data_IF_872104044422
#
_entry.id   IF_872104044422
#
_cell.length_a   1.000
_cell.length_b   1.000
_cell.length_c   1.000
_cell.angle_alpha   90.00
_cell.angle_beta   90.00
_cell.angle_gamma   90.00
#
_symmetry.space_group_name_H-M   'P 1'
#
loop_
_entity.id
_entity.type
_entity.pdbx_description
1 polymer ?
#
# COMPACT_ATOMS: atom_id res chain seq x y z
N UNK A 1 3.79 -20.01 25.26
CA UNK A 1 2.87 -20.11 24.96
C UNK A 1 2.40 -20.07 23.80
N UNK A 2 1.89 -20.64 22.86
CA UNK A 2 2.30 -20.68 21.24
C UNK A 2 1.38 -19.67 20.32
N UNK A 3 2.16 -18.80 19.77
CA UNK A 3 2.37 -17.67 18.75
C UNK A 3 0.75 -18.02 18.13
N UNK A 4 -0.34 -18.37 18.31
CA UNK A 4 -1.42 -18.71 18.06
C UNK A 4 -1.32 -17.81 16.39
N UNK A 5 -1.27 -18.50 15.31
CA UNK A 5 -1.31 -18.04 13.86
C UNK A 5 -2.22 -16.97 13.76
N UNK A 6 -1.86 -15.78 14.16
CA UNK A 6 -3.27 -14.85 13.74
C UNK A 6 -2.23 -13.73 13.20
N UNK A 7 -2.52 -14.32 11.59
CA UNK A 7 -1.93 -13.37 10.32
C UNK A 7 -1.94 -12.33 10.84
N UNK A 8 -0.91 -11.35 10.44
CA UNK A 8 -1.20 -9.76 10.61
C UNK A 8 -1.85 -9.44 9.19
N UNK A 9 -3.03 -8.74 9.28
CA UNK A 9 -3.77 -8.17 8.19
C UNK A 9 -2.77 -7.02 7.40
N UNK A 10 -1.99 -7.88 6.50
CA UNK A 10 -1.22 -6.22 5.65
C UNK A 10 -2.00 -6.11 4.17
N UNK A 11 -1.74 -5.32 4.08
CA UNK A 11 -2.08 -5.02 2.33
C UNK A 11 -1.42 -5.29 1.14
N UNK A 12 -1.99 -6.30 0.35
CA UNK A 12 -0.98 -6.48 -0.88
C UNK A 12 -0.64 -5.69 -1.33
N UNK A 13 1.14 -5.61 -2.13
CA UNK A 13 1.98 -4.56 -2.59
C UNK A 13 0.89 -4.78 -4.14
N UNK A 14 0.51 -5.72 -4.49
CA UNK A 14 0.44 -5.97 -6.18
C UNK A 14 -0.91 -4.86 -6.67
N UNK A 15 -1.69 -4.21 -5.51
CA UNK A 15 -2.41 -3.12 -6.17
C UNK A 15 -2.56 -1.99 -6.19
N UNK A 16 -0.93 -2.07 -6.09
CA UNK A 16 0.08 -0.54 -6.09
C UNK A 16 0.56 -0.63 -7.74
N UNK A 17 0.89 -1.71 -8.25
CA UNK A 17 1.71 -1.60 -9.23
C UNK A 17 1.18 -0.60 -10.79
N UNK A 18 1.76 0.11 -11.21
CA UNK A 18 1.55 0.80 -12.23
C UNK A 18 0.62 2.40 -11.87
N UNK A 19 0.96 2.62 -11.00
CA UNK A 19 0.71 4.09 -11.00
C UNK A 19 2.17 5.25 -10.72
N UNK A 20 2.28 5.67 -11.99
CA UNK A 20 3.14 6.27 -12.48
C UNK A 20 3.43 7.65 -12.07
N UNK A 21 1.96 8.24 -11.72
CA UNK A 21 1.75 9.56 -11.53
C UNK A 21 2.69 9.89 -10.94
N UNK A 22 4.07 11.01 -11.73
CA UNK A 22 4.94 12.09 -10.51
C UNK A 22 4.19 12.66 -9.13
N UNK A 23 4.84 12.30 -8.30
CA UNK A 23 4.59 13.57 -6.86
C UNK A 23 5.78 14.24 -7.24
N UNK A 24 5.48 15.06 -6.28
CA UNK A 24 6.40 15.70 -5.80
C UNK A 24 5.93 16.34 -4.60
N UNK A 25 6.87 15.89 -3.65
CA UNK A 25 6.81 16.53 -1.98
C UNK A 25 7.70 17.43 -2.15
N UNK A 26 7.66 18.96 -1.45
CA UNK A 26 8.24 20.06 -1.00
C UNK A 26 8.03 20.16 0.28
N UNK A 27 9.42 19.94 1.16
CA UNK A 27 9.58 20.34 2.14
C UNK A 27 11.21 21.10 2.86
N UNK A 28 10.86 22.08 4.01
CA UNK A 28 11.81 22.75 4.19
C UNK A 28 12.70 21.93 4.98
N UNK A 29 14.58 22.00 4.49
CA UNK A 29 15.42 21.73 4.98
C UNK A 29 15.69 21.84 6.53
N UNK A 30 16.03 21.08 7.51
CA UNK A 30 16.44 21.50 8.65
C UNK A 30 17.71 22.01 8.35
N UNK A 31 18.51 23.58 8.75
CA UNK A 31 19.71 23.88 8.22
C UNK A 31 20.69 23.27 9.47
N UNK A 32 21.62 22.74 8.54
CA UNK A 32 22.96 22.13 9.69
C UNK A 32 24.20 23.12 10.19
N UNK A 33 24.00 24.28 9.50
CA UNK A 33 25.23 25.23 10.16
C UNK A 33 24.57 26.57 9.59
N UNK A 34 24.14 27.90 10.15
CA UNK A 34 23.79 29.16 10.11
C UNK A 34 23.44 29.70 8.84
N UNK A 35 22.81 28.54 8.17
CA UNK A 35 22.20 29.08 6.88
C UNK A 35 20.70 28.79 6.68
N UNK A 36 20.30 29.94 5.98
CA UNK A 36 18.63 29.90 5.49
C UNK A 36 18.20 28.08 5.38
N UNK A 37 16.50 28.75 5.97
CA UNK A 37 15.92 28.12 5.60
C UNK A 37 15.86 27.31 4.20
N UNK A 38 16.15 26.42 3.15
CA UNK A 38 15.96 25.78 2.12
C UNK A 38 15.06 24.89 1.93
N UNK A 39 13.66 25.25 0.41
CA UNK A 39 12.82 24.69 0.28
C UNK A 39 13.76 23.50 -0.54
N UNK A 40 13.25 22.36 -0.55
CA UNK A 40 13.64 21.37 -1.39
C UNK A 40 12.37 20.50 -1.90
N UNK A 41 12.79 20.22 -2.58
CA UNK A 41 11.87 19.00 -3.59
C UNK A 41 12.06 17.85 -3.57
N UNK A 42 11.37 16.73 -3.59
CA UNK A 42 11.65 15.32 -3.45
C UNK A 42 10.81 14.55 -4.38
N UNK A 43 11.15 14.39 -5.62
CA UNK A 43 10.39 13.98 -6.97
C UNK A 43 9.81 12.33 -6.32
N UNK A 44 8.78 11.51 -6.29
CA UNK A 44 8.36 10.61 -6.16
C UNK A 44 6.94 9.88 -7.27
N UNK A 45 6.74 8.85 -6.77
CA UNK A 45 4.94 8.55 -7.46
C UNK A 45 4.15 8.26 -6.52
N UNK A 46 2.99 8.45 -6.90
CA UNK A 46 1.79 8.38 -5.95
C UNK A 46 1.56 6.76 -5.01
N UNK A 47 2.47 6.09 -6.33
CA UNK A 47 2.21 4.31 -5.73
C UNK A 47 3.53 4.45 -4.94
N UNK A 48 4.86 5.40 -4.65
CA UNK A 48 5.29 5.20 -3.62
C UNK A 48 4.55 5.47 -2.56
N UNK A 49 3.79 6.60 -2.31
CA UNK A 49 3.53 6.97 -1.52
C UNK A 49 2.30 6.48 -0.36
N UNK A 50 1.44 5.69 -1.33
CA UNK A 50 0.47 4.19 -0.95
C UNK A 50 0.76 3.52 -0.06
N UNK A 51 2.19 3.03 -0.89
CA UNK A 51 3.43 2.03 -0.11
C UNK A 51 3.78 2.41 1.13
N UNK A 52 4.18 3.78 1.38
CA UNK A 52 4.83 4.45 2.74
C UNK A 52 3.58 4.38 3.68
N UNK A 53 2.39 4.85 3.22
CA UNK A 53 0.84 4.66 4.25
C UNK A 53 0.72 3.30 4.73
N UNK A 54 0.23 2.60 3.70
CA UNK A 54 0.63 1.11 4.25
C UNK A 54 1.41 0.17 5.15
N UNK A 55 2.97 0.37 4.95
CA UNK A 55 3.90 0.56 6.02
C UNK A 55 4.22 0.95 7.35
N UNK A 56 3.40 2.12 7.16
CA UNK A 56 3.32 3.09 8.70
C UNK A 56 2.27 2.32 9.15
N UNK A 57 0.93 2.22 8.56
CA UNK A 57 -0.09 1.37 9.20
C UNK A 57 0.20 0.36 9.69
N UNK A 58 0.81 -0.73 9.16
CA UNK A 58 1.15 -2.08 9.37
C UNK A 58 2.06 -2.42 10.23
N UNK A 59 3.32 -1.31 10.50
CA UNK A 59 4.57 -0.88 11.50
C UNK A 59 3.55 -0.48 12.99
N UNK A 60 2.92 0.33 12.86
CA UNK A 60 1.82 0.88 14.32
C UNK A 60 1.51 -0.53 14.76
N UNK A 61 0.87 -1.20 13.77
CA UNK A 61 -0.14 -2.34 14.50
C UNK A 61 1.01 -3.46 14.76
N UNK A 62 2.06 -3.92 14.35
CA UNK A 62 3.09 -4.97 14.84
C UNK A 62 3.51 -4.02 16.31
N UNK A 63 3.69 -2.74 16.38
CA UNK A 63 4.52 -2.24 17.29
C UNK A 63 3.24 -1.94 18.95
N UNK A 64 1.78 -2.16 18.54
CA UNK A 64 0.72 -2.16 19.38
C UNK A 64 1.02 -3.43 19.73
N UNK A 65 1.09 -4.63 19.00
CA UNK A 65 0.98 -6.32 19.54
C UNK A 65 2.08 -6.56 20.07
N UNK A 66 3.14 -6.12 19.78
CA UNK A 66 4.69 -6.17 20.67
C UNK A 66 4.17 -5.48 21.88
N UNK A 67 4.06 -4.33 21.99
CA UNK A 67 3.55 -3.48 23.13
C UNK A 67 2.95 -4.25 24.05
N UNK A 68 1.62 -4.91 24.04
CA UNK A 68 1.03 -5.97 24.68
C UNK A 68 1.79 -7.03 25.88
N UNK A 69 3.33 -7.64 25.05
CA UNK A 69 4.11 -8.34 25.73
C UNK A 69 4.58 -7.67 26.51
N UNK A 70 5.55 -6.38 26.68
CA UNK A 70 6.37 -5.82 27.15
C UNK A 70 6.74 -5.33 28.37
N UNK A 71 7.33 -5.24 29.15
CA UNK A 71 7.24 -4.77 30.41
C UNK A 71 6.46 -2.91 30.34
N UNK A 72 6.27 -2.26 31.45
CA UNK A 72 5.33 -1.17 31.65
C UNK A 72 6.01 -0.11 30.66
N UNK A 73 7.75 0.41 30.77
CA UNK A 73 8.12 1.51 30.13
C UNK A 73 8.32 1.09 28.68
N UNK A 74 8.61 -0.54 28.22
CA UNK A 74 8.29 -0.43 26.78
C UNK A 74 7.05 -0.45 25.86
N UNK A 75 6.26 -0.81 27.06
CA UNK A 75 4.93 -0.92 26.50
C UNK A 75 4.70 0.81 26.07
N UNK A 76 4.28 1.46 27.25
CA UNK A 76 4.42 2.91 26.57
C UNK A 76 5.33 3.88 25.49
N UNK A 77 6.39 3.08 25.16
CA UNK A 77 7.41 3.19 24.17
C UNK A 77 6.69 3.40 22.88
N UNK A 78 6.04 2.17 22.99
CA UNK A 78 6.00 1.27 21.75
C UNK A 78 4.61 1.73 21.31
N UNK A 79 3.84 1.96 21.89
CA UNK A 79 2.18 2.99 21.87
C UNK A 79 2.30 4.57 21.56
N UNK A 80 3.33 4.68 21.71
CA UNK A 80 3.78 6.35 21.92
C UNK A 80 4.54 6.29 20.32
N UNK A 81 5.16 5.29 20.01
CA UNK A 81 5.47 5.21 18.53
C UNK A 81 4.21 4.70 17.21
N UNK A 82 3.48 3.73 17.94
CA UNK A 82 2.48 3.40 17.14
C UNK A 82 1.62 4.74 16.72
N UNK A 83 1.47 5.28 17.88
CA UNK A 83 0.57 6.78 17.49
C UNK A 83 1.13 7.67 16.84
N UNK A 84 2.43 7.65 16.21
CA UNK A 84 3.09 8.44 15.75
C UNK A 84 3.25 8.36 14.35
N UNK A 85 3.24 6.96 13.82
CA UNK A 85 3.30 6.48 12.74
C UNK A 85 1.21 6.42 12.57
N UNK A 86 0.26 6.64 13.04
CA UNK A 86 -0.42 6.61 12.48
C UNK A 86 -0.96 8.14 12.33
N UNK A 87 -0.62 8.83 12.98
CA UNK A 87 -0.80 10.23 12.67
C UNK A 87 -0.06 10.63 11.70
N UNK A 88 1.32 10.43 11.26
CA UNK A 88 1.89 10.69 9.95
C UNK A 88 0.98 10.13 8.90
N UNK A 89 0.82 8.21 8.51
CA UNK A 89 0.01 7.95 7.74
C UNK A 89 -1.65 8.45 7.47
N UNK A 90 -2.07 8.95 8.64
CA UNK A 90 -3.45 9.82 8.79
C UNK A 90 -3.35 11.09 7.89
N UNK A 91 -2.45 11.51 7.92
CA UNK A 91 -2.36 12.85 7.12
C UNK A 91 -2.01 12.80 5.62
N UNK A 92 -1.16 11.84 5.58
CA UNK A 92 -0.77 11.41 3.66
C UNK A 92 -2.01 10.77 3.25
N UNK A 93 -2.80 9.95 3.95
CA UNK A 93 -4.22 9.17 3.45
C UNK A 93 -5.02 10.58 3.04
N UNK A 94 -5.29 11.48 4.04
CA UNK A 94 -6.53 12.77 3.99
C UNK A 94 -5.89 13.39 2.78
N UNK A 95 -4.65 13.63 2.99
CA UNK A 95 -4.17 14.23 1.74
C UNK A 95 -4.30 13.68 -0.06
N UNK A 96 -4.33 12.76 0.03
CA UNK A 96 -4.09 11.86 -0.86
C UNK A 96 -5.42 11.04 -1.11
N UNK A 97 -6.54 11.40 -0.60
CA UNK A 97 -7.94 10.41 -0.45
C UNK A 97 -7.59 9.16 -0.65
N UNK A 98 -6.97 8.38 0.06
CA UNK A 98 -6.05 7.38 0.44
C UNK A 98 -7.22 6.61 1.47
N UNK A 99 -7.68 5.24 1.68
CA UNK A 99 -8.30 5.04 2.95
C UNK A 99 -7.57 3.70 2.56
N UNK A 100 -7.17 3.19 3.64
CA UNK A 100 -6.46 2.29 4.20
C UNK A 100 -7.18 0.68 4.67
N UNK A 101 -8.35 1.35 4.84
CA UNK A 101 -9.17 0.01 5.86
C UNK A 101 -9.88 -0.32 4.81
N UNK A 102 -10.45 0.32 4.09
CA UNK A 102 -10.80 -0.47 2.34
C UNK A 102 -9.90 -1.19 1.09
N UNK A 103 -8.85 -0.54 1.75
CA UNK A 103 -7.97 -1.27 0.93
C UNK A 103 -7.09 -2.70 1.84
N UNK A 104 -7.33 -2.74 2.69
CA UNK A 104 -7.30 -4.36 3.69
C UNK A 104 -8.65 -4.73 3.23
N UNK A 105 -9.56 -4.43 3.00
CA UNK A 105 -11.26 -4.79 2.81
C UNK A 105 -10.95 -5.58 1.24
N UNK A 106 -10.16 -5.10 0.94
CA UNK A 106 -10.02 -5.92 -0.76
C UNK A 106 -9.21 -6.87 -0.88
N UNK A 107 -8.08 -6.68 0.17
CA UNK A 107 -7.14 -7.81 -0.03
C UNK A 107 -7.91 -8.98 0.83
N UNK A 108 -8.96 -8.46 2.15
CA UNK A 108 -8.87 -9.75 2.26
C UNK A 108 -10.31 -10.28 1.84
N UNK A 109 -11.31 -9.37 0.92
CA UNK A 109 -11.93 -10.23 -0.05
C UNK A 109 -11.51 -11.00 -1.18
N UNK A 110 -10.18 -10.52 -1.37
CA UNK A 110 -8.94 -11.44 -2.26
C UNK A 110 -8.94 -12.94 -1.79
N UNK A 111 -8.25 -12.66 -0.74
CA UNK A 111 -7.39 -14.03 -0.03
C UNK A 111 -9.09 -14.86 0.40
N UNK A 112 -10.30 -14.51 1.09
CA UNK A 112 -11.12 -15.07 0.60
C UNK A 112 -11.83 -15.96 -0.35
N UNK A 113 -11.48 -15.05 -1.45
CA UNK A 113 -11.74 -15.55 -3.05
C UNK A 113 -11.02 -16.41 -3.33
N UNK A 114 -9.57 -16.45 -3.18
CA UNK A 114 -8.30 -17.27 -3.45
C UNK A 114 -8.31 -18.32 -2.87
N UNK A 115 -8.58 -18.61 -1.76
CA UNK A 115 -8.73 -20.04 -1.40
C UNK A 115 -9.94 -20.57 -2.08
N UNK A 116 -10.49 -20.50 -3.29
CA UNK A 116 -11.14 -21.54 -3.92
C UNK A 116 -10.40 -21.31 -5.49
N UNK A 117 -9.69 -22.82 -5.76
CA UNK A 117 -8.81 -23.19 -7.01
C UNK A 117 -9.05 -22.42 -8.05
N UNK A 118 -8.02 -22.10 -8.90
CA UNK A 118 -8.08 -21.53 -10.07
C UNK A 118 -8.92 -20.30 -10.58
N UNK A 119 -8.25 -19.11 -10.20
CA UNK A 119 -9.20 -18.00 -11.19
C UNK A 119 -7.74 -16.88 -11.62
N UNK A 120 -6.20 -17.20 -11.33
CA UNK A 120 -5.33 -16.80 -11.57
C UNK A 120 -4.96 -16.49 -12.88
N UNK A 121 -5.22 -17.80 -13.63
CA UNK A 121 -4.37 -17.95 -15.08
C UNK A 121 -5.34 -17.95 -16.06
N UNK A 122 -6.49 -18.86 -15.96
CA UNK A 122 -7.90 -18.54 -16.92
C UNK A 122 -8.56 -16.96 -16.81
N UNK A 123 -8.66 -16.18 -16.09
CA UNK A 123 -8.60 -14.89 -16.34
C UNK A 123 -7.78 -13.84 -17.45
N UNK A 124 -6.54 -14.39 -17.41
CA UNK A 124 -5.50 -14.16 -17.94
C UNK A 124 -5.60 -14.91 -19.69
N UNK A 125 -5.71 -15.89 -19.94
CA UNK A 125 -6.20 -17.10 -21.02
C UNK A 125 -7.42 -15.65 -21.24
N UNK A 126 -8.52 -15.91 -20.52
CA UNK A 126 -9.90 -15.33 -21.47
C UNK A 126 -9.44 -13.91 -22.11
N UNK A 127 -8.56 -13.58 -21.22
CA UNK A 127 -8.19 -11.66 -21.87
C UNK A 127 -7.44 -12.24 -23.43
N UNK A 128 -6.28 -12.92 -23.34
CA UNK A 128 -5.79 -12.89 -24.30
C UNK A 128 -6.49 -14.01 -25.47
N UNK A 129 -7.59 -14.56 -25.43
CA UNK A 129 -8.16 -14.97 -25.92
C UNK A 129 -9.35 -14.04 -26.79
N UNK A 130 -9.41 -12.87 -26.21
CA UNK A 130 -10.36 -12.14 -26.24
C UNK A 130 -9.82 -10.59 -27.31
N UNK A 131 -8.44 -10.67 -26.64
CA UNK A 131 -7.95 -10.16 -28.02
C UNK A 131 -7.44 -10.56 -29.09
N UNK A 132 -7.18 -12.15 -29.15
CA UNK A 132 -7.12 -12.67 -30.34
C UNK A 132 -8.26 -12.70 -31.56
N UNK A 133 -9.44 -12.79 -30.91
CA UNK A 133 -10.70 -12.78 -31.63
C UNK A 133 -10.99 -11.37 -32.01
N UNK A 134 -10.83 -10.21 -31.68
CA UNK A 134 -11.00 -9.18 -31.88
C UNK A 134 -9.64 -8.67 -33.23
N UNK A 135 -8.38 -9.07 -33.01
CA UNK A 135 -7.80 -9.19 -34.35
C UNK A 135 -8.07 -10.16 -35.44
N UNK A 136 -8.04 -11.17 -35.61
CA UNK A 136 -8.93 -11.76 -36.56
C UNK A 136 -10.55 -11.57 -36.89
N UNK A 137 -11.48 -10.85 -36.40
CA UNK A 137 -12.63 -9.96 -36.61
C UNK A 137 -12.20 -8.59 -37.40
N UNK A 138 -11.10 -8.16 -37.17
CA UNK A 138 -10.25 -6.69 -38.07
C UNK A 138 -9.97 -6.95 -39.23
N UNK A 139 -9.25 -8.33 -39.45
CA UNK A 139 -8.78 -8.62 -40.39
C UNK A 139 -9.60 -9.20 -41.78
N UNK A 140 -10.90 -9.85 -41.05
CA UNK A 140 -11.55 -10.29 -41.97
C UNK A 140 -12.86 -9.11 -42.82
N UNK A 141 -12.60 -7.78 -42.18
CA UNK A 141 -13.17 -6.85 -42.42
C UNK A 141 -12.56 -5.68 -43.35
N UNK A 142 -11.01 -5.85 -43.35
CA UNK A 142 -10.49 -4.97 -44.37
C UNK A 142 -9.83 -5.75 -45.91
N UNK A 143 -10.53 -7.66 -46.66
CA UNK A 143 -10.54 -7.99 -47.51
C UNK A 143 -11.84 -8.18 -47.73
N UNK A 144 -12.63 -7.53 -47.55
CA UNK A 144 -13.99 -7.71 -48.36
C UNK A 144 -14.54 -6.06 -48.69
#
# INVERSE_FOLDING_TARGET
MKIADSTLETVEMSEIDGIERGAVLRYMAIPKKSKAHEMLELNTCVGDLYIIINALYDYAGILERVAAQQASYQQELYLLHAARCRKIAGKFSEQMGYDYDKALERCRKRREKGSGDDTGFDGLEALLQKQKCKKGRKEIKDKR
#
